data_IF_180133709879
#
_entry.id   IF_180133709879
#
_cell.length_a   1.000
_cell.length_b   1.000
_cell.length_c   1.000
_cell.angle_alpha   90.00
_cell.angle_beta   90.00
_cell.angle_gamma   90.00
#
_symmetry.space_group_name_H-M   'P 1'
#
loop_
_entity.id
_entity.type
_entity.pdbx_description
1 polymer ?
#
# COMPACT_ATOMS: atom_id res chain seq x y z
N UNK A 1 -19.09 1.35 -10.31
CA UNK A 1 -17.82 0.81 -9.77
C UNK A 1 -17.15 -0.42 -10.81
N UNK A 2 -16.43 -0.39 -11.95
CA UNK A 2 -16.31 -1.51 -12.49
C UNK A 2 -15.32 -2.26 -12.05
N UNK A 3 -15.81 -3.62 -11.67
CA UNK A 3 -15.37 -4.58 -11.17
C UNK A 3 -14.32 -5.59 -12.34
N UNK A 4 -14.24 -5.60 -13.43
CA UNK A 4 -13.85 -6.69 -14.47
C UNK A 4 -12.56 -5.95 -14.89
N UNK A 5 -11.83 -4.86 -14.33
CA UNK A 5 -10.83 -4.21 -14.61
C UNK A 5 -9.15 -4.71 -13.88
N UNK A 6 -9.90 -5.32 -12.26
CA UNK A 6 -9.00 -5.69 -11.37
C UNK A 6 -8.90 -7.17 -11.15
N UNK A 7 -7.71 -7.25 -11.20
CA UNK A 7 -6.60 -8.37 -11.63
C UNK A 7 -6.72 -9.31 -10.01
N UNK A 8 -6.60 -8.36 -9.30
CA UNK A 8 -6.43 -9.18 -7.74
C UNK A 8 -6.82 -8.30 -6.46
N UNK A 9 -7.16 -8.25 -5.51
CA UNK A 9 -7.92 -7.77 -4.19
C UNK A 9 -7.02 -8.16 -3.12
N UNK A 10 -6.57 -7.49 -2.05
CA UNK A 10 -5.52 -8.23 -0.91
C UNK A 10 -6.39 -7.42 -0.19
N UNK A 11 -6.49 -8.14 1.00
CA UNK A 11 -7.58 -7.48 2.35
C UNK A 11 -6.59 -7.22 3.50
N UNK A 12 -6.17 -6.01 3.52
CA UNK A 12 -5.51 -5.27 4.71
C UNK A 12 -6.35 -4.93 6.34
N UNK A 13 -5.84 -5.39 7.41
CA UNK A 13 -6.26 -5.15 8.62
C UNK A 13 -5.88 -3.85 9.37
N UNK A 14 -6.57 -3.54 10.17
CA UNK A 14 -6.63 -1.90 10.23
C UNK A 14 -5.27 -1.56 11.33
N UNK A 15 -4.95 -2.47 12.11
CA UNK A 15 -4.20 -2.10 12.97
C UNK A 15 -2.73 -2.08 11.80
N UNK A 16 -2.27 -3.10 10.98
CA UNK A 16 -1.52 -3.50 10.04
C UNK A 16 -1.20 -2.06 9.20
N UNK A 17 -2.30 -1.80 8.90
CA UNK A 17 -2.49 -0.04 7.85
C UNK A 17 -2.35 1.02 8.79
N UNK A 18 -2.64 0.93 10.32
CA UNK A 18 -2.17 2.14 11.13
C UNK A 18 -0.63 1.92 11.22
N UNK A 19 0.12 0.85 11.61
CA UNK A 19 1.51 0.47 12.10
C UNK A 19 1.70 1.37 10.95
N UNK A 20 1.83 0.65 9.32
CA UNK A 20 2.18 1.07 7.98
C UNK A 20 2.16 2.80 7.71
N UNK A 21 0.93 2.87 8.15
CA UNK A 21 0.92 4.43 7.98
C UNK A 21 2.11 5.55 8.82
N UNK A 22 2.14 5.31 10.40
CA UNK A 22 3.13 5.71 10.95
C UNK A 22 4.58 5.39 10.67
N UNK A 23 4.62 4.63 10.08
CA UNK A 23 5.82 3.78 9.44
C UNK A 23 6.30 5.19 8.34
N UNK A 24 5.58 4.70 7.07
CA UNK A 24 5.76 5.59 5.99
C UNK A 24 6.00 7.33 6.71
N UNK A 25 5.27 7.71 7.43
CA UNK A 25 5.58 9.21 8.14
C UNK A 25 6.67 9.19 9.02
N UNK A 26 7.37 8.12 9.31
CA UNK A 26 8.63 8.20 10.11
C UNK A 26 9.72 7.92 9.38
N UNK A 27 9.60 6.95 8.68
CA UNK A 27 10.71 6.52 7.63
C UNK A 27 10.96 7.28 6.45
N UNK A 28 9.74 8.20 5.39
CA UNK A 28 9.40 8.59 4.17
C UNK A 28 9.13 10.24 4.19
N UNK A 29 8.94 10.12 5.54
CA UNK A 29 8.12 11.99 5.83
C UNK A 29 6.92 12.70 5.42
N UNK A 30 6.32 11.04 4.83
CA UNK A 30 4.79 11.22 4.02
C UNK A 30 3.90 11.30 5.32
N UNK A 31 3.21 12.54 5.17
CA UNK A 31 2.25 11.98 6.66
C UNK A 31 0.62 11.75 5.76
N UNK A 32 0.40 10.62 5.58
CA UNK A 32 -0.57 9.96 5.06
C UNK A 32 -1.71 9.02 6.33
N UNK A 33 -2.19 9.33 5.34
CA UNK A 33 -3.53 8.46 6.76
C UNK A 33 -3.76 6.63 6.56
N UNK A 34 -4.41 6.16 7.02
CA UNK A 34 -4.67 4.90 7.48
C UNK A 34 -5.26 3.59 5.97
N UNK A 35 -5.68 4.75 5.37
CA UNK A 35 -6.01 4.44 3.66
C UNK A 35 -4.53 4.30 2.73
N UNK A 36 -3.96 5.06 2.74
CA UNK A 36 -2.16 5.72 2.50
C UNK A 36 -1.65 4.31 3.24
N UNK A 37 -1.22 4.07 4.30
CA UNK A 37 -0.83 2.94 5.02
C UNK A 37 -1.18 1.69 4.52
N UNK A 38 -2.39 0.73 4.35
CA UNK A 38 -3.03 -0.04 3.37
C UNK A 38 -2.32 0.03 2.03
N UNK A 39 -2.50 1.00 0.96
CA UNK A 39 -1.96 1.10 -0.17
C UNK A 39 -0.17 1.00 -0.46
N UNK A 40 0.41 1.23 0.79
CA UNK A 40 1.80 1.18 0.91
C UNK A 40 2.24 -0.35 1.12
N UNK A 41 1.20 -0.95 2.03
CA UNK A 41 1.80 -2.62 2.17
C UNK A 41 1.02 -3.10 1.19
N UNK A 42 0.19 -2.89 0.44
CA UNK A 42 0.10 -3.86 -0.57
C UNK A 42 0.94 -3.99 -1.95
N UNK A 43 1.71 -2.45 -2.17
CA UNK A 43 2.82 -1.67 -2.83
C UNK A 43 3.81 -3.11 -2.44
N UNK A 44 4.25 -2.72 -1.46
CA UNK A 44 5.42 -3.55 -0.45
C UNK A 44 4.95 -4.96 -0.90
N UNK A 45 4.04 -5.58 -0.60
CA UNK A 45 3.64 -6.91 -0.59
C UNK A 45 3.99 -7.33 -2.25
N UNK A 46 3.33 -6.89 -3.48
CA UNK A 46 3.44 -7.11 -4.23
C UNK A 46 4.72 -6.57 -5.26
N UNK A 47 5.56 -5.54 -4.46
CA UNK A 47 6.76 -5.68 -5.27
C UNK A 47 7.91 -6.58 -4.53
N UNK A 48 7.65 -7.76 -3.51
CA UNK A 48 8.58 -8.78 -3.45
C UNK A 48 7.91 -9.63 -4.17
N UNK A 49 6.60 -9.86 -4.55
CA UNK A 49 6.08 -10.72 -5.43
C UNK A 49 6.87 -10.88 -7.12
N UNK A 50 6.25 -9.35 -7.54
CA UNK A 50 7.39 -9.00 -9.06
C UNK A 50 8.93 -9.06 -8.98
N UNK A 51 9.83 -9.14 -7.80
CA UNK A 51 11.04 -8.80 -7.45
C UNK A 51 11.96 -7.97 -8.48
N UNK A 52 13.09 -8.24 -8.70
CA UNK A 52 13.81 -7.11 -8.99
C UNK A 52 13.65 -6.59 -10.69
N UNK A 53 13.71 -5.49 -10.64
CA UNK A 53 14.03 -4.85 -12.05
C UNK A 53 12.07 -4.48 -12.42
N UNK A 54 11.26 -4.43 -11.42
CA UNK A 54 9.91 -4.20 -11.72
C UNK A 54 9.96 -3.30 -10.91
N UNK A 55 8.83 -2.63 -11.38
CA UNK A 55 8.04 -1.02 -10.65
C UNK A 55 6.78 -1.25 -10.37
N UNK A 56 6.64 -1.25 -8.79
CA UNK A 56 5.25 -0.97 -8.47
C UNK A 56 4.65 0.34 -7.90
N UNK A 57 3.47 0.95 -8.11
CA UNK A 57 3.11 2.36 -8.09
C UNK A 57 1.70 2.54 -7.12
N UNK A 58 1.81 3.09 -6.32
CA UNK A 58 1.07 2.66 -5.43
C UNK A 58 -0.02 4.63 -5.08
N UNK A 59 -1.23 4.84 -4.95
CA UNK A 59 -1.87 6.15 -4.74
C UNK A 59 -1.98 6.27 -3.20
N UNK A 60 -1.96 7.40 -2.38
CA UNK A 60 -1.58 7.63 -1.46
C UNK A 60 -3.10 8.55 -1.02
N UNK A 61 -3.77 7.98 -0.87
CA UNK A 61 -5.30 9.41 -0.56
C UNK A 61 -5.49 9.16 1.11
N UNK A 62 -5.67 10.28 1.10
CA UNK A 62 -6.60 10.84 2.50
C UNK A 62 -7.05 9.72 3.08
#
# INVERSE_FOLDING_TARGET
MNTEIYDSIIKVGNDTAMEMSRRVAKEEGILAGISSGCCDLCCHSKSKELGKGKTVVTVLPE
#
